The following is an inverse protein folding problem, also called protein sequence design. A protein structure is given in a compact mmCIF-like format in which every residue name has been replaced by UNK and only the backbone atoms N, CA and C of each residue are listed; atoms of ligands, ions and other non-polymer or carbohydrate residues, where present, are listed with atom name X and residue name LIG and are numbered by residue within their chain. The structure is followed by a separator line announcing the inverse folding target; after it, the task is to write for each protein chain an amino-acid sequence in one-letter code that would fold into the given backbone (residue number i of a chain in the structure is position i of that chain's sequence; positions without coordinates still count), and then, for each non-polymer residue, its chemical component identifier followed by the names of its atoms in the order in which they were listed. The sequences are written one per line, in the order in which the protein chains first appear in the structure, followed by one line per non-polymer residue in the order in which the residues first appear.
data_IF_901845377817
#
_entry.id   IF_901845377817
#
_cell.length_a   1.000
_cell.length_b   1.000
_cell.length_c   1.000
_cell.angle_alpha   90.00
_cell.angle_beta   90.00
_cell.angle_gamma   90.00
#
_symmetry.space_group_name_H-M   'P 1'
#
loop_
_entity.id
_entity.type
_entity.pdbx_description
1 polymer ?
#
# COMPACT_ATOMS: atom_id res chain seq x y z
N UNK A 1 -43.22 -36.90 21.33
CA UNK A 1 -42.46 -36.76 19.91
C UNK A 1 -42.44 -35.26 20.54
N UNK A 2 -41.39 -34.39 20.24
CA UNK A 2 -41.08 -32.68 20.01
C UNK A 2 -42.16 -32.68 18.72
N UNK A 3 -42.48 -31.32 18.45
CA UNK A 3 -42.20 -30.52 17.13
C UNK A 3 -40.98 -30.34 16.51
N UNK A 4 -41.18 -30.33 15.06
CA UNK A 4 -40.07 -30.67 13.95
C UNK A 4 -39.67 -28.75 14.22
N UNK A 5 -38.76 -27.83 14.09
CA UNK A 5 -37.99 -27.28 13.94
C UNK A 5 -37.92 -26.61 12.63
N UNK A 6 -38.66 -25.67 12.54
CA UNK A 6 -38.06 -24.89 10.95
C UNK A 6 -36.99 -23.92 10.75
N UNK A 7 -36.11 -24.04 10.37
CA UNK A 7 -35.34 -23.20 9.94
C UNK A 7 -35.82 -21.77 8.71
N UNK A 8 -35.58 -20.72 9.60
CA UNK A 8 -36.18 -19.24 8.23
C UNK A 8 -34.85 -19.13 7.86
N UNK A 9 -33.98 -18.37 8.59
CA UNK A 9 -32.96 -17.46 7.97
C UNK A 9 -31.77 -17.45 9.04
N UNK A 10 -30.85 -17.40 8.22
CA UNK A 10 -28.93 -17.43 9.39
C UNK A 10 -28.89 -15.78 8.90
N UNK A 11 -28.29 -14.84 10.02
CA UNK A 11 -28.00 -13.70 9.46
C UNK A 11 -26.51 -13.57 10.39
N UNK A 12 -25.63 -12.88 10.28
CA UNK A 12 -24.69 -12.68 11.10
C UNK A 12 -24.43 -11.18 10.99
N UNK A 13 -23.23 -10.69 12.31
CA UNK A 13 -22.40 -9.36 11.80
C UNK A 13 -21.35 -9.40 12.53
N UNK A 14 -20.62 -8.58 12.55
CA UNK A 14 -19.25 -8.46 12.49
C UNK A 14 -18.72 -7.14 13.58
N UNK A 15 -18.10 -7.71 14.94
CA UNK A 15 -18.04 -6.84 15.89
C UNK A 15 -16.21 -6.57 16.39
N UNK A 16 -16.20 -5.47 17.30
CA UNK A 16 -14.78 -5.14 17.48
C UNK A 16 -14.35 -6.33 18.50
N UNK A 17 -12.98 -7.19 18.58
CA UNK A 17 -12.56 -8.44 19.70
C UNK A 17 -12.87 -7.84 21.09
N UNK A 18 -12.04 -6.40 21.03
CA UNK A 18 -11.96 -5.88 22.34
C UNK A 18 -13.14 -5.17 23.36
N UNK A 19 -14.42 -4.80 22.35
CA UNK A 19 -15.77 -4.75 22.57
C UNK A 19 -16.86 -5.46 21.71
N UNK A 20 -17.15 -6.15 21.99
CA UNK A 20 -18.13 -6.67 21.38
C UNK A 20 -19.53 -6.23 21.06
N UNK A 21 -19.63 -4.84 21.81
CA UNK A 21 -21.21 -4.27 21.72
C UNK A 21 -20.92 -3.30 20.64
N UNK A 22 -19.89 -2.94 20.01
CA UNK A 22 -19.35 -2.23 18.78
C UNK A 22 -20.17 -2.96 17.48
N UNK A 23 -20.97 -2.85 16.82
CA UNK A 23 -21.04 -3.67 15.15
C UNK A 23 -20.56 -2.56 14.52
N UNK A 24 -19.67 -3.59 13.80
CA UNK A 24 -19.24 -2.81 12.49
C UNK A 24 -19.59 -3.35 11.38
N UNK A 25 -20.29 -4.58 11.24
CA UNK A 25 -21.10 -4.89 9.95
C UNK A 25 -21.78 -5.76 10.35
N UNK A 26 -22.83 -5.30 9.68
CA UNK A 26 -24.02 -6.48 9.41
C UNK A 26 -24.03 -7.23 8.01
N UNK A 27 -24.03 -8.79 8.28
CA UNK A 27 -24.17 -9.37 6.86
C UNK A 27 -24.89 -9.60 6.58
N UNK A 28 -25.07 -10.13 5.20
CA UNK A 28 -26.47 -10.38 4.55
C UNK A 28 -26.55 -11.75 4.71
N UNK A 29 -28.43 -11.80 5.38
CA UNK A 29 -29.18 -12.59 6.06
C UNK A 29 -29.07 -14.06 4.71
N UNK A 30 -29.21 -14.93 4.91
CA UNK A 30 -29.65 -16.17 3.98
C UNK A 30 -30.67 -16.95 4.37
N UNK A 31 -32.07 -16.50 3.65
CA UNK A 31 -33.25 -17.18 4.05
C UNK A 31 -33.02 -18.83 3.40
N UNK A 32 -34.01 -19.96 4.05
CA UNK A 32 -34.12 -21.47 3.95
C UNK A 32 -35.48 -21.31 3.78
N UNK A 33 -35.89 -22.00 2.97
CA UNK A 33 -37.52 -22.29 2.47
C UNK A 33 -38.04 -23.24 3.58
N UNK A 34 -38.06 -22.50 4.82
CA UNK A 34 -38.56 -23.57 6.31
C UNK A 34 -37.95 -24.94 6.19
N UNK A 35 -36.32 -25.28 6.34
CA UNK A 35 -36.33 -26.39 6.61
C UNK A 35 -36.32 -26.78 7.22
N UNK A 36 -36.82 -28.11 7.64
CA UNK A 36 -36.92 -28.98 8.57
C UNK A 36 -35.97 -30.01 9.08
N UNK A 37 -36.06 -29.79 10.19
CA UNK A 37 -35.00 -30.45 11.34
C UNK A 37 -35.88 -31.10 12.47
N UNK A 38 -36.22 -32.63 12.29
CA UNK A 38 -36.39 -33.13 13.12
C UNK A 38 -35.88 -33.38 14.71
N UNK A 39 -36.56 -33.48 15.53
CA UNK A 39 -36.51 -33.71 17.22
C UNK A 39 -35.50 -34.37 17.44
N UNK A 40 -34.38 -34.18 18.23
CA UNK A 40 -33.34 -34.67 18.36
C UNK A 40 -32.31 -35.30 17.41
N UNK A 41 -32.49 -34.40 16.21
CA UNK A 41 -31.16 -34.43 15.16
C UNK A 41 -30.53 -33.41 14.87
N UNK A 42 -29.15 -33.66 14.61
CA UNK A 42 -28.72 -32.38 14.09
C UNK A 42 -28.48 -32.09 12.73
N UNK A 43 -28.74 -30.74 12.35
CA UNK A 43 -28.69 -30.33 10.93
C UNK A 43 -27.31 -29.29 11.23
N UNK A 44 -26.77 -29.63 9.39
CA UNK A 44 -25.52 -28.44 9.55
C UNK A 44 -26.31 -27.58 8.27
N UNK A 45 -26.21 -25.98 8.21
CA UNK A 45 -26.77 -25.10 7.30
C UNK A 45 -25.30 -24.56 6.87
N UNK A 46 -25.31 -24.27 5.62
CA UNK A 46 -24.04 -23.59 5.01
C UNK A 46 -24.54 -21.86 5.14
N UNK A 47 -24.33 -20.92 5.83
CA UNK A 47 -23.91 -19.48 5.80
C UNK A 47 -22.75 -19.08 4.87
N UNK A 48 -23.18 -18.59 3.53
CA UNK A 48 -22.21 -17.81 3.25
C UNK A 48 -21.98 -16.01 3.11
N UNK A 49 -21.16 -15.30 3.17
CA UNK A 49 -20.98 -14.44 3.92
C UNK A 49 -20.09 -13.47 3.10
N UNK A 50 -19.82 -11.94 2.78
CA UNK A 50 -18.76 -11.40 2.28
C UNK A 50 -18.97 -10.02 2.97
N UNK A 51 -17.49 -9.47 3.87
CA UNK A 51 -17.06 -8.29 4.50
C UNK A 51 -16.92 -7.59 3.46
N UNK A 52 -17.64 -6.35 3.80
CA UNK A 52 -17.09 -4.86 3.10
C UNK A 52 -15.46 -5.13 2.64
N UNK A 53 -15.03 -4.28 1.48
CA UNK A 53 -13.79 -4.30 0.78
C UNK A 53 -13.30 -2.97 1.82
N UNK A 54 -13.77 -2.24 2.20
CA UNK A 54 -13.41 -1.23 3.30
C UNK A 54 -13.54 -1.64 4.59
N UNK A 55 -13.47 -2.81 5.12
CA UNK A 55 -13.05 -3.36 6.31
C UNK A 55 -11.40 -3.33 6.59
N UNK A 56 -11.12 -2.99 7.37
CA UNK A 56 -9.46 -2.52 7.60
C UNK A 56 -9.35 -4.24 8.37
N UNK A 57 -8.05 -4.49 7.54
CA UNK A 57 -7.63 -6.14 7.57
C UNK A 57 -7.19 -5.95 9.93
N UNK A 58 -7.44 -7.55 9.85
CA UNK A 58 -7.71 -7.62 11.15
C UNK A 58 -8.78 -8.62 11.63
N UNK A 59 -8.53 -9.02 13.24
CA UNK A 59 -9.68 -10.06 13.89
C UNK A 59 -10.42 -9.13 14.05
N UNK A 60 -11.91 -9.95 14.03
CA UNK A 60 -13.14 -9.72 14.29
C UNK A 60 -14.07 -10.58 15.03
N UNK A 61 -14.94 -10.57 15.38
CA UNK A 61 -15.63 -11.41 16.19
C UNK A 61 -17.06 -11.45 15.14
N UNK A 62 -17.07 -12.93 14.73
CA UNK A 62 -18.53 -13.17 13.91
C UNK A 62 -20.00 -13.59 15.10
N UNK A 63 -21.09 -12.71 14.84
CA UNK A 63 -21.92 -13.23 15.85
C UNK A 63 -23.32 -13.32 14.97
N UNK A 64 -23.52 -15.04 15.01
CA UNK A 64 -24.48 -15.97 14.08
C UNK A 64 -25.64 -15.44 15.09
N UNK A 65 -26.65 -15.45 14.38
CA UNK A 65 -27.78 -15.54 14.58
C UNK A 65 -29.22 -16.56 13.64
N UNK A 66 -29.51 -17.35 14.59
CA UNK A 66 -30.25 -17.90 13.26
C UNK A 66 -32.19 -18.22 14.13
N UNK A 67 -32.78 -17.58 13.00
CA UNK A 67 -34.41 -17.47 12.93
C UNK A 67 -35.15 -18.73 12.60
N UNK A 68 -35.83 -19.49 13.32
CA UNK A 68 -36.49 -20.33 13.70
C UNK A 68 -38.10 -20.39 13.74
N UNK A 69 -38.44 -21.67 13.50
CA UNK A 69 -40.20 -21.74 13.96
C UNK A 69 -40.57 -23.12 14.62
N UNK A 70 -41.40 -23.31 15.66
CA UNK A 70 -42.05 -24.57 16.50
C UNK A 70 -42.95 -24.27 16.54
N UNK A 71 -44.06 -25.21 16.31
CA UNK A 71 -45.39 -24.85 15.99
C UNK A 71 -46.09 -23.87 15.55
N UNK A 72 -45.30 -23.05 14.68
CA UNK A 72 -46.01 -21.46 14.10
C UNK A 72 -45.62 -20.24 14.89
N UNK A 73 -44.70 -20.66 15.89
CA UNK A 73 -44.20 -19.54 16.63
C UNK A 73 -42.57 -19.57 16.13
N UNK A 74 -42.39 -17.62 16.18
CA UNK A 74 -41.10 -17.72 15.35
C UNK A 74 -39.83 -17.86 16.54
N UNK A 75 -38.69 -18.00 16.64
CA UNK A 75 -37.81 -17.99 17.77
C UNK A 75 -36.35 -17.68 17.18
N UNK A 76 -35.32 -16.61 18.12
CA UNK A 76 -34.44 -16.58 17.74
C UNK A 76 -33.13 -17.29 18.70
N UNK A 77 -31.99 -17.29 18.28
CA UNK A 77 -31.10 -17.98 18.86
C UNK A 77 -29.87 -17.19 18.01
N UNK A 78 -28.82 -16.30 19.01
CA UNK A 78 -27.83 -16.07 18.62
C UNK A 78 -26.61 -16.93 19.33
N UNK A 79 -25.48 -17.51 18.42
CA UNK A 79 -24.93 -17.83 18.67
C UNK A 79 -23.37 -16.99 18.27
N UNK A 80 -22.37 -17.41 19.25
CA UNK A 80 -20.88 -16.71 19.22
C UNK A 80 -20.39 -18.30 19.04
N UNK A 81 -19.40 -18.13 17.38
CA UNK A 81 -18.08 -19.32 16.95
C UNK A 81 -17.03 -19.26 16.65
N UNK A 82 -16.60 -17.54 17.17
CA UNK A 82 -14.92 -17.84 16.94
C UNK A 82 -15.02 -16.17 16.43
N UNK A 83 -13.52 -15.82 15.78
CA UNK A 83 -12.71 -14.97 15.10
C UNK A 83 -12.74 -15.06 14.43
N UNK A 84 -13.30 -14.13 13.33
CA UNK A 84 -12.90 -14.14 11.82
C UNK A 84 -11.48 -13.29 11.37
N UNK A 85 -10.69 -13.51 10.67
CA UNK A 85 -9.56 -12.73 10.31
C UNK A 85 -9.83 -11.85 8.69
N UNK A 86 -9.77 -10.71 8.52
CA UNK A 86 -9.98 -9.82 7.83
C UNK A 86 -8.97 -9.69 7.09
N UNK A 87 -8.34 -10.44 5.89
CA UNK A 87 -7.05 -10.28 5.15
C UNK A 87 -7.26 -9.13 3.99
N UNK A 88 -6.81 -8.42 4.08
CA UNK A 88 -6.63 -7.32 2.96
C UNK A 88 -6.62 -8.61 1.39
N UNK A 89 -7.54 -8.05 0.58
CA UNK A 89 -7.17 -9.04 -0.93
C UNK A 89 -6.09 -8.67 -1.50
N UNK A 90 -5.42 -9.24 -1.47
CA UNK A 90 -3.69 -9.56 -1.99
C UNK A 90 -3.83 -9.16 -3.61
N UNK A 91 -4.15 -8.43 -3.97
CA UNK A 91 -3.63 -8.07 -5.65
C UNK A 91 -2.70 -7.08 -5.59
N UNK A 92 -2.02 -7.48 -7.17
CA UNK A 92 -1.03 -6.74 -7.60
C UNK A 92 -0.70 -5.09 -7.39
N UNK A 93 -1.86 -4.71 -7.04
CA UNK A 93 -1.93 -3.22 -6.79
C UNK A 93 -2.16 -2.62 -5.21
N UNK A 94 -1.93 -3.80 -4.73
CA UNK A 94 -1.85 -2.78 -3.06
C UNK A 94 -1.58 -1.34 -2.73
N UNK A 95 -2.09 -0.75 -1.81
CA UNK A 95 -1.83 0.71 -2.12
C UNK A 95 -0.45 0.72 -1.58
N UNK A 96 0.33 -0.29 -1.06
CA UNK A 96 1.51 -0.12 -0.63
C UNK A 96 2.43 -0.68 -1.73
N UNK A 97 2.22 -1.44 -2.61
CA UNK A 97 2.80 -1.46 -4.12
C UNK A 97 2.69 -0.51 -5.08
N UNK A 98 1.50 0.22 -4.68
CA UNK A 98 1.61 2.00 -5.73
C UNK A 98 2.39 2.87 -5.13
N UNK A 99 2.57 2.77 -3.81
CA UNK A 99 3.44 3.79 -3.31
C UNK A 99 4.76 3.26 -3.19
N UNK A 100 5.36 2.10 -3.52
CA UNK A 100 6.43 1.72 -3.16
C UNK A 100 6.91 2.17 -4.52
N UNK A 101 6.32 1.72 -5.81
CA UNK A 101 6.76 2.21 -7.08
C UNK A 101 6.66 3.45 -7.65
N UNK A 102 5.68 4.64 -7.07
CA UNK A 102 5.73 5.86 -7.33
C UNK A 102 6.97 6.76 -6.48
N UNK A 103 7.11 6.16 -5.35
CA UNK A 103 8.60 6.59 -4.78
C UNK A 103 9.38 6.42 -5.48
N UNK A 104 10.30 4.96 -5.89
CA UNK A 104 10.72 4.76 -6.75
C UNK A 104 11.25 5.37 -8.15
N UNK A 105 10.47 5.65 -8.73
CA UNK A 105 10.34 6.55 -9.61
C UNK A 105 10.44 7.41 -9.82
N UNK A 106 9.94 8.55 -8.36
CA UNK A 106 10.22 9.72 -8.24
C UNK A 106 11.90 10.11 -7.60
N UNK A 107 12.74 8.67 -6.81
CA UNK A 107 14.24 9.06 -6.26
C UNK A 107 14.72 8.65 -7.75
N UNK A 108 14.22 7.93 -8.60
CA UNK A 108 15.50 7.99 -9.90
C UNK A 108 15.18 9.29 -10.68
N UNK A 109 14.26 9.80 -11.18
CA UNK A 109 14.05 10.88 -11.79
C UNK A 109 14.67 12.21 -10.75
N UNK A 110 14.75 12.16 -9.35
CA UNK A 110 15.62 13.00 -8.45
C UNK A 110 17.10 13.11 -8.73
N UNK A 111 17.54 11.62 -8.91
CA UNK A 111 18.77 10.96 -8.71
C UNK A 111 19.41 11.46 -10.39
N UNK A 112 18.53 11.62 -11.30
CA UNK A 112 19.38 11.89 -12.43
C UNK A 112 18.76 13.49 -13.03
N UNK A 113 18.15 13.84 -12.52
CA UNK A 113 18.25 15.54 -12.29
C UNK A 113 19.75 15.80 -11.55
N UNK A 114 19.81 15.14 -10.27
CA UNK A 114 20.69 15.51 -9.50
C UNK A 114 22.27 15.06 -10.14
N UNK A 115 22.66 14.50 -10.87
CA UNK A 115 23.68 13.76 -11.92
C UNK A 115 23.85 14.89 -12.72
N UNK A 116 22.46 15.10 -13.50
CA UNK A 116 22.95 16.24 -14.59
C UNK A 116 23.07 17.20 -14.25
N UNK A 117 22.69 17.99 -12.81
CA UNK A 117 22.97 19.29 -12.40
C UNK A 117 24.73 19.31 -12.14
N UNK A 118 25.29 17.85 -11.66
CA UNK A 118 26.41 18.13 -11.40
C UNK A 118 27.87 17.93 -12.37
N UNK A 119 27.24 17.64 -13.62
CA UNK A 119 27.84 17.24 -15.19
C UNK A 119 27.71 19.09 -15.40
N UNK A 120 26.69 19.78 -15.36
CA UNK A 120 26.65 21.17 -15.63
C UNK A 120 27.56 21.81 -15.29
N UNK A 121 27.88 21.73 -13.99
CA UNK A 121 28.72 22.12 -13.01
C UNK A 121 30.57 22.30 -13.17
N UNK A 122 30.60 20.93 -13.86
CA UNK A 122 31.91 20.28 -13.58
C UNK A 122 32.66 21.06 -15.55
N UNK A 123 31.63 21.35 -16.61
CA UNK A 123 31.80 21.79 -17.96
C UNK A 123 31.78 23.12 -18.11
N UNK A 124 31.27 24.00 -16.96
CA UNK A 124 31.59 25.29 -17.59
C UNK A 124 33.08 25.39 -16.69
N UNK A 125 33.49 25.04 -15.03
CA UNK A 125 34.75 25.07 -14.65
C UNK A 125 35.54 25.20 -15.70
N UNK A 126 35.54 23.65 -16.33
CA UNK A 126 36.68 23.49 -17.76
C UNK A 126 36.95 24.34 -18.30
N UNK A 127 35.63 24.99 -18.99
CA UNK A 127 35.81 25.44 -20.53
C UNK A 127 36.45 27.22 -19.67
N UNK A 128 35.84 27.82 -18.61
CA UNK A 128 36.42 28.89 -18.09
C UNK A 128 37.72 28.68 -17.68
N UNK A 129 38.29 27.78 -17.35
CA UNK A 129 39.81 27.29 -17.15
C UNK A 129 40.71 27.11 -18.83
N UNK A 130 40.19 26.90 -19.79
CA UNK A 130 40.94 27.03 -21.03
C UNK A 130 40.48 28.31 -21.46
N UNK A 131 39.25 28.98 -21.74
CA UNK A 131 39.26 30.22 -21.64
C UNK A 131 40.04 31.72 -20.81
N UNK A 132 40.68 31.11 -19.76
CA UNK A 132 41.75 31.99 -18.62
C UNK A 132 43.10 31.82 -19.61
N UNK A 133 43.65 30.58 -20.04
CA UNK A 133 44.98 29.62 -19.97
C UNK A 133 44.84 30.59 -21.66
N UNK A 134 44.03 30.76 -22.78
CA UNK A 134 44.54 31.14 -23.59
C UNK A 134 44.44 32.43 -23.67
N UNK A 135 44.27 33.16 -23.05
CA UNK A 135 43.98 34.81 -22.45
C UNK A 135 45.47 35.34 -21.77
N UNK A 136 46.21 34.33 -21.15
CA UNK A 136 47.00 34.56 -20.55
C UNK A 136 48.69 34.12 -21.21
N UNK A 137 48.05 33.69 -22.55
CA UNK A 137 48.74 33.11 -23.18
C UNK A 137 49.12 34.17 -24.72
N UNK A 138 48.26 34.60 -25.36
CA UNK A 138 47.93 35.92 -26.15
C UNK A 138 48.88 37.07 -25.16
N UNK A 139 48.67 37.54 -24.58
CA UNK A 139 49.37 38.63 -23.76
C UNK A 139 50.82 38.14 -23.42
N UNK A 140 51.65 36.91 -23.37
CA UNK A 140 53.36 36.72 -23.29
C UNK A 140 53.61 37.00 -24.65
N UNK A 141 53.49 37.73 -25.33
CA UNK A 141 54.43 37.77 -26.57
C UNK A 141 55.82 38.28 -25.72
N UNK A 142 56.87 37.87 -26.45
CA UNK A 142 58.34 38.83 -25.89
C UNK A 142 58.60 40.20 -26.62
N UNK A 143 59.16 40.84 -25.67
CA UNK A 143 59.31 42.17 -26.26
C UNK A 143 60.44 41.46 -26.82
N UNK A 144 61.01 41.76 -27.84
CA UNK A 144 62.55 41.57 -28.14
C UNK A 144 63.33 42.86 -27.73
N UNK A 145 64.22 42.01 -27.07
CA UNK A 145 65.18 42.91 -26.45
C UNK A 145 66.18 42.53 -27.32
N UNK A 146 66.67 43.88 -27.86
CA UNK A 146 67.87 43.64 -28.66
C UNK A 146 69.24 43.96 -28.02
N UNK A 147 70.39 42.91 -28.11
CA UNK A 147 71.52 43.04 -27.46
C UNK A 147 72.38 43.45 -28.41
N UNK A 148 72.92 44.82 -27.92
CA UNK A 148 73.83 45.35 -29.03
C UNK A 148 75.44 44.88 -28.25
N UNK A 149 76.35 44.29 -28.86
CA UNK A 149 77.69 43.65 -28.69
C UNK A 149 78.74 44.80 -28.69
N UNK A 150 78.87 45.35 -27.81
CA UNK A 150 80.23 46.45 -27.22
C UNK A 150 81.35 45.50 -27.34
N UNK A 151 82.81 45.58 -28.69
CA UNK A 151 83.59 45.15 -28.60
C UNK A 151 84.74 46.18 -27.85
N UNK A 152 85.64 45.53 -27.02
CA UNK A 152 87.09 46.82 -26.26
C UNK A 152 87.90 46.64 -26.73
N UNK A 153 88.72 46.81 -27.75
CA UNK A 153 90.14 47.04 -27.90
C UNK A 153 90.99 47.65 -27.22
N UNK A 154 91.79 46.59 -26.26
CA UNK A 154 92.61 46.83 -25.41
C UNK A 154 94.18 47.35 -26.46
N UNK A 155 94.97 48.36 -26.41
CA UNK A 155 96.21 48.85 -26.83
C UNK A 155 97.59 48.83 -26.04
#
# INVERSE_FOLDING_TARGET
MGSPLNIIAIQASVHLPFDHRMLVQNLTAQTFNKASVSPSVQATFPYMFAVSRYLQPGTFDLVGTIVYEIDQKPYQNTFYNGTVEVVEAGGFLSVESVFLVTLGIALLVLLALWLHGQFQLTTKGLLLNESIDGYLVEKSTPTMYTWSKIYFVLA
#
